data_IF_109740039282
#
_entry.id   IF_109740039282
#
_cell.length_a   1.000
_cell.length_b   1.000
_cell.length_c   1.000
_cell.angle_alpha   90.00
_cell.angle_beta   90.00
_cell.angle_gamma   90.00
#
_symmetry.space_group_name_H-M   'P 1'
#
loop_
_entity.id
_entity.type
_entity.pdbx_description
1 polymer ?
#
# COMPACT_ATOMS: atom_id res chain seq x y z
N UNK A 1 -13.08 -20.97 -15.84
CA UNK A 1 -12.38 -19.34 -15.69
C UNK A 1 -11.56 -19.55 -14.61
N UNK A 2 -10.41 -19.64 -14.37
CA UNK A 2 -9.99 -18.69 -13.26
C UNK A 2 -9.95 -17.79 -13.04
N UNK A 3 -10.68 -17.28 -11.51
CA UNK A 3 -10.67 -16.12 -11.19
C UNK A 3 -9.92 -15.52 -10.82
N UNK A 4 -9.07 -14.09 -11.31
CA UNK A 4 -8.47 -13.62 -10.12
C UNK A 4 -9.07 -12.53 -8.94
N UNK A 5 -8.16 -12.59 -7.65
CA UNK A 5 -9.19 -12.14 -6.55
C UNK A 5 -8.43 -11.22 -6.38
N UNK A 6 -8.57 -9.97 -5.98
CA UNK A 6 -8.30 -8.65 -5.67
C UNK A 6 -9.21 -8.06 -4.20
N UNK A 7 -7.78 -7.93 -3.32
CA UNK A 7 -7.62 -7.13 -1.82
C UNK A 7 -7.80 -5.84 -2.00
N UNK A 8 -9.26 -4.95 -1.46
CA UNK A 8 -8.86 -3.65 -1.65
C UNK A 8 -9.19 -3.35 -0.28
N UNK A 9 -8.37 -2.26 0.52
CA UNK A 9 -8.62 -1.34 1.68
C UNK A 9 -7.90 -0.47 1.67
N UNK A 10 -8.89 0.94 2.32
CA UNK A 10 -8.26 1.76 3.01
C UNK A 10 -8.48 1.99 4.70
N UNK A 11 -7.46 2.44 4.89
CA UNK A 11 -7.23 3.07 6.18
C UNK A 11 -6.49 4.59 6.50
N UNK A 12 -7.86 5.27 7.15
CA UNK A 12 -7.15 6.68 8.12
C UNK A 12 -6.36 6.34 8.97
N UNK A 13 -4.84 6.61 9.27
CA UNK A 13 -4.21 6.33 10.17
C UNK A 13 -4.03 7.16 11.32
N UNK A 14 -4.41 8.56 11.18
CA UNK A 14 -4.41 9.68 11.80
C UNK A 14 -3.23 10.18 12.21
N UNK A 15 -2.25 10.19 11.61
CA UNK A 15 -0.51 10.45 11.81
C UNK A 15 -0.42 9.35 12.79
N UNK A 16 -0.53 8.17 12.92
CA UNK A 16 0.01 7.03 13.52
C UNK A 16 1.17 6.42 13.02
N UNK A 17 1.98 5.59 13.78
CA UNK A 17 2.92 4.77 13.25
C UNK A 17 1.97 3.45 13.33
N UNK A 18 2.70 2.44 12.39
CA UNK A 18 1.98 1.20 11.89
C UNK A 18 2.51 -0.08 13.15
N UNK A 19 2.41 0.49 14.48
CA UNK A 19 2.37 -0.56 15.88
C UNK A 19 1.63 -1.07 15.99
N UNK A 20 0.54 -1.39 15.44
CA UNK A 20 -0.76 -1.88 15.79
C UNK A 20 -0.81 -3.15 14.84
N UNK A 21 -1.27 -4.11 15.09
CA UNK A 21 -1.54 -5.31 14.11
C UNK A 21 -2.41 -5.18 13.34
N UNK A 22 -1.85 -5.20 11.66
CA UNK A 22 -2.39 -4.99 10.52
C UNK A 22 -3.38 -6.68 10.23
N UNK A 23 -3.03 -7.27 11.00
CA UNK A 23 -3.18 -8.50 10.17
C UNK A 23 -5.06 -8.72 10.26
N UNK A 24 -5.56 -7.74 10.71
CA UNK A 24 -7.05 -7.70 10.49
C UNK A 24 -6.92 -6.72 9.47
N UNK A 25 -6.82 -5.65 9.17
CA UNK A 25 -6.46 -4.96 7.87
C UNK A 25 -6.62 -5.74 6.75
N UNK A 26 -5.70 -6.61 6.89
CA UNK A 26 -5.41 -7.55 5.62
C UNK A 26 -6.20 -8.79 5.42
N UNK A 27 -7.19 -8.91 6.46
CA UNK A 27 -8.26 -9.64 6.55
C UNK A 27 -7.22 -11.47 7.08
N UNK A 28 -5.92 -11.18 7.52
CA UNK A 28 -5.02 -12.57 7.39
C UNK A 28 -6.09 -13.26 8.75
N UNK A 29 -6.31 -14.30 8.59
CA UNK A 29 -7.00 -15.04 9.91
C UNK A 29 -6.39 -16.37 9.84
N UNK A 30 -5.76 -16.86 11.00
CA UNK A 30 -4.95 -18.14 11.29
C UNK A 30 -5.42 -19.07 10.56
N UNK A 31 -7.03 -19.60 10.43
CA UNK A 31 -7.38 -20.01 9.56
C UNK A 31 -6.64 -20.47 8.01
N UNK A 32 -5.84 -21.27 7.45
CA UNK A 32 -5.25 -21.06 6.45
C UNK A 32 -6.73 -21.31 5.27
N UNK A 33 -7.29 -20.06 4.63
CA UNK A 33 -7.84 -19.86 3.80
C UNK A 33 -7.08 -20.22 2.47
N UNK A 34 -8.33 -21.15 1.98
CA UNK A 34 -7.40 -22.06 0.87
C UNK A 34 -7.50 -21.56 -0.18
N UNK A 35 -7.93 -19.52 -0.19
CA UNK A 35 -7.69 -19.05 -1.25
C UNK A 35 -7.07 -17.47 -0.76
N UNK A 36 -5.85 -17.45 -0.80
CA UNK A 36 -5.20 -16.39 -0.47
C UNK A 36 -5.44 -14.82 -2.10
N UNK A 37 -6.18 -13.71 -1.41
CA UNK A 37 -5.81 -12.59 -2.92
C UNK A 37 -4.76 -13.28 -3.72
N UNK A 38 -4.85 -12.51 -5.00
CA UNK A 38 -4.09 -12.88 -5.92
C UNK A 38 -3.38 -11.01 -6.13
N UNK A 39 -3.83 -9.91 -5.59
CA UNK A 39 -3.49 -8.67 -5.25
C UNK A 39 -4.04 -8.10 -4.26
N UNK A 40 -3.20 -7.36 -3.45
CA UNK A 40 -3.55 -6.39 -2.31
C UNK A 40 -3.38 -5.12 -3.15
N UNK A 41 -4.57 -3.78 -2.79
CA UNK A 41 -4.11 -2.75 -3.21
C UNK A 41 -4.49 -1.85 -1.76
N UNK A 42 -3.53 -1.05 -1.28
CA UNK A 42 -3.89 -0.60 0.01
C UNK A 42 -3.63 0.90 0.16
N UNK A 43 -4.43 1.41 0.46
CA UNK A 43 -4.51 3.14 0.61
C UNK A 43 -4.84 3.83 2.37
N UNK A 44 -3.70 4.34 2.50
CA UNK A 44 -3.38 4.67 3.98
C UNK A 44 -3.27 6.50 3.72
N UNK A 45 -4.56 6.89 4.52
CA UNK A 45 -4.65 8.44 4.45
C UNK A 45 -3.99 8.70 5.96
N UNK A 46 -4.06 10.52 5.96
CA UNK A 46 -3.47 10.91 7.20
C UNK A 46 -1.97 10.25 7.71
N UNK A 47 -1.15 9.92 6.75
CA UNK A 47 0.45 9.42 6.98
C UNK A 47 0.95 10.50 7.26
N UNK A 48 2.25 10.34 8.31
CA UNK A 48 2.70 11.32 8.85
C UNK A 48 3.79 11.90 7.56
N UNK A 49 3.95 13.07 7.54
CA UNK A 49 4.34 13.76 5.96
C UNK A 49 5.24 14.82 6.74
N UNK A 50 6.44 14.32 7.52
CA UNK A 50 7.99 14.94 7.57
C UNK A 50 8.82 15.01 6.52
N UNK A 51 8.96 16.29 6.04
CA UNK A 51 9.76 16.64 4.49
C UNK A 51 11.14 15.83 4.82
N UNK A 52 12.01 15.50 6.12
CA UNK A 52 13.04 14.38 6.69
C UNK A 52 11.98 12.79 6.12
N UNK A 53 11.06 12.67 6.46
CA UNK A 53 10.81 10.97 6.32
C UNK A 53 10.26 11.20 4.49
N UNK A 54 9.62 12.03 4.02
CA UNK A 54 9.56 11.94 2.45
C UNK A 54 10.09 11.73 1.70
N UNK A 55 11.66 12.41 2.30
CA UNK A 55 12.92 12.24 1.18
C UNK A 55 13.56 10.78 1.51
N UNK A 56 13.92 10.05 2.64
CA UNK A 56 14.03 8.69 3.19
C UNK A 56 12.92 7.88 2.93
N UNK A 57 11.88 8.24 2.75
CA UNK A 57 10.54 7.02 1.70
C UNK A 57 10.90 6.77 0.40
N UNK A 58 11.13 7.97 -0.02
CA UNK A 58 12.08 7.83 -1.82
C UNK A 58 12.94 6.60 -2.03
N UNK A 59 13.83 6.69 -1.10
CA UNK A 59 15.42 5.76 -0.74
C UNK A 59 14.91 5.02 -0.05
N UNK A 60 13.94 4.60 1.15
CA UNK A 60 13.93 2.90 1.75
C UNK A 60 12.20 3.27 1.52
N UNK A 61 11.61 2.12 1.63
CA UNK A 61 10.50 1.91 2.12
C UNK A 61 9.91 2.35 3.14
N UNK A 62 8.95 2.71 3.59
CA UNK A 62 8.31 3.62 4.22
C UNK A 62 7.36 2.92 4.90
N UNK A 63 7.20 3.00 6.71
CA UNK A 63 7.37 2.26 7.74
C UNK A 63 5.64 1.01 7.77
N UNK A 64 4.84 1.89 6.90
CA UNK A 64 3.85 1.35 6.76
C UNK A 64 4.03 0.11 5.64
N UNK A 65 5.27 0.74 4.68
CA UNK A 65 5.16 -0.66 3.47
C UNK A 65 5.82 -1.85 3.99
N UNK A 66 6.86 -0.98 5.34
CA UNK A 66 7.54 -1.90 5.74
C UNK A 66 6.89 -3.56 6.71
N UNK A 67 6.05 -2.88 7.50
CA UNK A 67 5.01 -3.48 8.37
C UNK A 67 3.88 -4.35 7.39
N UNK A 68 3.58 -4.14 6.20
CA UNK A 68 2.25 -5.20 5.59
C UNK A 68 3.84 -6.11 4.60
N UNK A 69 4.64 -5.49 4.53
CA UNK A 69 5.52 -6.60 3.46
C UNK A 69 5.78 -7.57 4.67
N UNK A 70 6.25 -7.58 5.81
CA UNK A 70 6.81 -8.52 6.88
C UNK A 70 5.22 -9.73 7.16
N UNK A 71 4.34 -9.03 7.22
CA UNK A 71 2.55 -9.84 7.01
C UNK A 71 2.57 -10.34 6.23
N UNK A 72 2.76 -9.71 4.81
CA UNK A 72 2.49 -10.94 3.86
C UNK A 72 3.60 -11.82 2.52
N UNK A 73 4.69 -11.75 4.08
CA UNK A 73 5.79 -12.60 3.72
C UNK A 73 6.71 -12.58 2.57
N UNK A 74 6.47 -14.34 2.35
CA UNK A 74 7.42 -13.94 0.96
C UNK A 74 6.93 -14.63 -0.37
N UNK A 75 5.61 -14.88 -0.49
CA UNK A 75 4.93 -14.74 -1.24
C UNK A 75 3.98 -13.81 -1.88
N UNK A 76 4.24 -12.66 -1.80
CA UNK A 76 4.03 -11.27 -2.25
C UNK A 76 5.23 -10.58 -2.47
N UNK A 77 5.01 -9.83 -3.62
CA UNK A 77 5.74 -8.66 -4.31
C UNK A 77 5.60 -7.54 -4.32
N UNK A 78 5.57 -6.70 -3.96
CA UNK A 78 5.40 -5.21 -4.22
C UNK A 78 6.02 -4.78 -5.68
N UNK A 79 4.48 -4.57 -6.01
CA UNK A 79 4.71 -3.81 -7.41
C UNK A 79 4.59 -2.83 -7.49
N UNK A 80 4.32 -1.45 -7.02
CA UNK A 80 3.92 -0.47 -6.96
C UNK A 80 3.96 0.21 -5.68
N UNK A 81 4.73 1.62 -5.04
CA UNK A 81 4.40 2.25 -4.01
C UNK A 81 4.54 3.44 -4.49
N UNK A 82 3.18 4.41 -4.41
CA UNK A 82 3.08 5.69 -4.36
C UNK A 82 2.47 6.52 -2.95
N UNK A 83 3.49 7.22 -2.84
CA UNK A 83 4.01 8.76 -1.39
C UNK A 83 3.30 9.44 -1.95
N UNK A 84 2.22 10.80 -1.25
CA UNK A 84 2.16 12.00 -1.38
C UNK A 84 2.39 12.48 0.19
N UNK A 85 1.90 13.90 0.14
CA UNK A 85 1.02 14.25 1.59
C UNK A 85 0.07 13.58 1.99
N UNK A 86 0.46 13.02 3.74
CA UNK A 86 -0.70 12.36 3.73
C UNK A 86 -1.30 11.43 3.35
N UNK A 87 -1.09 10.68 2.26
CA UNK A 87 -1.46 10.05 1.17
C UNK A 87 -0.28 8.92 1.06
N UNK A 88 -0.72 7.72 1.29
CA UNK A 88 0.34 6.21 0.77
C UNK A 88 -0.51 5.06 0.02
N UNK A 89 -0.40 4.97 -1.37
CA UNK A 89 -1.12 3.51 -2.36
C UNK A 89 0.21 2.62 -2.46
N UNK A 90 0.02 1.31 -1.48
CA UNK A 90 0.57 0.51 -2.10
C UNK A 90 -0.11 -1.01 -2.84
N UNK A 91 0.58 -1.36 -3.48
CA UNK A 91 0.08 -2.88 -4.57
C UNK A 91 1.01 -3.64 -4.37
N UNK A 92 0.64 -4.83 -3.61
CA UNK A 92 1.43 -6.47 -3.90
C UNK A 92 0.66 -7.42 -4.83
N UNK A 93 1.04 -8.03 -5.17
CA UNK A 93 0.98 -9.29 -5.93
C UNK A 93 1.47 -10.39 -5.75
N UNK A 94 0.76 -11.95 -5.58
CA UNK A 94 1.51 -12.97 -5.35
C UNK A 94 2.53 -13.34 -6.83
N UNK A 95 3.66 -13.89 -5.87
CA UNK A 95 4.91 -13.72 -6.72
C UNK A 95 4.51 -14.58 -8.29
N UNK A 96 4.05 -15.48 -8.56
CA UNK A 96 3.28 -16.10 -9.67
C UNK A 96 2.89 -15.48 -10.71
N UNK A 97 2.41 -14.63 -10.25
CA UNK A 97 1.71 -13.48 -11.35
C UNK A 97 2.76 -12.65 -12.27
N UNK A 98 3.96 -12.53 -11.44
CA UNK A 98 5.32 -11.76 -12.23
C UNK A 98 5.27 -11.65 -13.43
N UNK A 99 5.22 -12.88 -14.40
CA UNK A 99 6.24 -12.44 -15.52
C UNK A 99 4.61 -12.25 -16.87
N UNK A 100 3.44 -12.07 -15.69
CA UNK A 100 2.21 -11.79 -16.82
C UNK A 100 2.14 -10.13 -16.92
N UNK A 101 2.58 -9.70 -15.31
CA UNK A 101 2.40 -8.17 -15.18
C UNK A 101 3.19 -7.47 -16.20
N UNK A 102 2.90 -6.21 -16.87
CA UNK A 102 3.55 -5.51 -17.89
C UNK A 102 2.65 -4.17 -17.48
N UNK A 103 3.58 -2.91 -18.02
CA UNK A 103 2.93 -1.48 -17.90
C UNK A 103 2.16 -0.92 -17.30
N UNK A 104 3.31 -1.21 -15.89
CA UNK A 104 2.69 -0.77 -14.25
C UNK A 104 2.85 0.84 -14.24
N UNK A 105 1.82 1.48 -14.57
CA UNK A 105 1.78 2.86 -13.98
C UNK A 105 1.05 3.49 -13.82
N UNK A 106 1.21 4.97 -12.90
CA UNK A 106 0.61 5.74 -11.85
C UNK A 106 0.45 7.17 -12.23
N UNK A 107 -0.86 7.63 -12.11
CA UNK A 107 -1.27 9.22 -11.82
C UNK A 107 -1.58 9.79 -10.49
N UNK A 108 -1.00 10.79 -10.34
CA UNK A 108 -1.22 11.77 -9.19
C UNK A 108 -2.23 12.91 -9.39
N UNK A 109 -2.85 13.16 -8.68
CA UNK A 109 -3.47 14.47 -8.54
C UNK A 109 -3.32 15.71 -7.16
N UNK A 110 -2.36 16.81 -7.49
CA UNK A 110 -2.29 17.54 -5.95
C UNK A 110 -3.80 18.37 -6.11
N UNK A 111 -4.67 18.24 -5.58
CA UNK A 111 -5.68 19.02 -4.55
C UNK A 111 -5.34 19.78 -4.11
N UNK A 112 -4.79 21.33 -3.79
CA UNK A 112 -4.53 22.22 -2.81
C UNK A 112 -5.09 23.69 -3.41
N UNK A 113 -5.64 24.65 -2.41
CA UNK A 113 -5.75 26.32 -3.34
C UNK A 113 -5.32 26.81 -2.01
N UNK A 114 -4.81 27.65 -2.44
CA UNK A 114 -4.28 29.02 -1.54
C UNK A 114 -2.40 28.74 -1.13
N UNK A 115 -1.77 27.52 -1.85
CA UNK A 115 -0.85 27.62 -1.19
C UNK A 115 -0.48 26.12 -0.28
N UNK A 116 -1.84 25.45 -0.07
CA UNK A 116 -1.62 24.65 0.77
C UNK A 116 -2.23 23.38 -0.03
N UNK A 117 -1.72 22.25 -0.36
CA UNK A 117 -1.73 21.10 -0.43
C UNK A 117 -1.90 19.73 -0.07
N UNK A 118 -3.44 19.22 -0.58
CA UNK A 118 -3.60 18.10 -0.16
C UNK A 118 -3.48 17.01 -1.58
N UNK A 119 -3.20 15.70 -1.42
CA UNK A 119 -3.11 15.32 -2.75
C UNK A 119 -4.01 14.26 -3.02
N UNK A 120 -4.16 13.75 -3.70
CA UNK A 120 -5.64 12.13 -4.45
C UNK A 120 -4.76 11.58 -5.13
N UNK A 121 -4.43 10.23 -4.65
CA UNK A 121 -4.58 9.23 -6.53
C UNK A 121 -5.51 9.13 -7.00
N UNK A 122 -5.29 8.95 -8.26
CA UNK A 122 -6.50 9.07 -9.27
C UNK A 122 -6.25 7.56 -9.83
#
# INVERSE_FOLDING_TARGET
>A
MDNLRLYLATYNVGTSSPDQDLRELLSITDRKSETRPDFFALSFQEVKAQPQNMLMDTLFDDPWTFAIKELLQRDYIKLKSLRLQGLLLIVFSLRKHLLNIREIDSEYTRTGLGGMWVSILK
#
